data_IF_881455249582
#
_entry.id   IF_881455249582
#
_cell.length_a   1.000
_cell.length_b   1.000
_cell.length_c   1.000
_cell.angle_alpha   90.00
_cell.angle_beta   90.00
_cell.angle_gamma   90.00
#
_symmetry.space_group_name_H-M   'P 1'
#
loop_
_entity.id
_entity.type
_entity.pdbx_description
1 polymer ?
#
# COMPACT_ATOMS: atom_id res chain seq x y z
N UNK A 1 -35.53 -10.25 14.07
CA UNK A 1 -34.68 -9.70 14.44
C UNK A 1 -34.39 -8.37 14.19
N UNK A 2 -34.14 -7.41 15.45
CA UNK A 2 -34.56 -5.76 14.89
C UNK A 2 -33.45 -5.25 14.61
N UNK A 3 -33.69 -4.30 13.91
CA UNK A 3 -32.61 -3.61 13.12
C UNK A 3 -31.78 -3.07 14.49
N UNK A 4 -30.51 -2.78 14.16
CA UNK A 4 -29.57 -2.00 15.18
C UNK A 4 -29.70 -0.16 14.69
N UNK A 5 -29.70 -0.53 13.12
CA UNK A 5 -29.45 0.68 12.08
C UNK A 5 -30.25 0.76 11.23
N UNK A 6 -31.13 1.66 11.28
CA UNK A 6 -32.28 1.87 9.81
C UNK A 6 -31.81 3.35 9.08
N UNK A 7 -31.41 3.03 7.90
CA UNK A 7 -31.59 4.21 7.19
C UNK A 7 -32.35 4.83 5.99
N UNK A 8 -33.33 6.01 6.13
CA UNK A 8 -34.42 6.23 5.51
C UNK A 8 -33.99 7.53 4.45
N UNK A 9 -34.90 7.72 3.65
CA UNK A 9 -35.21 9.01 2.40
C UNK A 9 -33.72 9.03 2.02
N UNK A 10 -33.26 7.93 1.52
CA UNK A 10 -31.79 8.12 0.78
C UNK A 10 -32.23 7.16 -0.56
N UNK A 11 -30.79 7.91 -1.72
CA UNK A 11 -30.77 7.29 -3.17
C UNK A 11 -29.97 6.37 -2.81
N UNK A 12 -30.24 4.70 -2.47
CA UNK A 12 -29.69 3.81 -2.62
C UNK A 12 -29.58 2.51 -3.49
N UNK A 13 -28.37 2.53 -4.05
CA UNK A 13 -27.77 1.32 -4.96
C UNK A 13 -27.84 0.21 -4.48
N UNK A 14 -28.03 -0.70 -4.57
CA UNK A 14 -28.13 -2.14 -4.38
C UNK A 14 -27.21 -2.89 -4.74
N UNK A 15 -27.56 -2.49 -6.34
CA UNK A 15 -26.38 -3.12 -7.21
C UNK A 15 -27.28 -4.71 -7.68
N UNK A 16 -28.26 -5.20 -6.83
CA UNK A 16 -29.54 -6.37 -7.49
C UNK A 16 -30.36 -5.60 -8.42
N UNK A 17 -30.42 -6.79 -9.24
CA UNK A 17 -31.12 -6.41 -11.00
C UNK A 17 -32.69 -5.96 -10.36
N UNK A 18 -33.55 -6.78 -9.45
CA UNK A 18 -34.80 -6.99 -9.21
C UNK A 18 -34.99 -5.86 -7.99
N UNK A 19 -33.83 -5.01 -7.57
CA UNK A 19 -34.30 -3.91 -7.40
C UNK A 19 -33.32 -2.88 -6.90
N UNK A 20 -33.14 -2.35 -7.78
CA UNK A 20 -31.75 -1.75 -8.40
C UNK A 20 -31.85 -0.22 -7.50
N UNK A 21 -32.80 0.18 -7.08
CA UNK A 21 -32.60 1.15 -6.20
C UNK A 21 -33.56 0.91 -4.85
N UNK A 22 -33.19 1.54 -3.94
CA UNK A 22 -34.35 1.76 -3.12
C UNK A 22 -33.98 3.53 -2.16
N UNK A 23 -34.75 3.44 -0.78
CA UNK A 23 -34.77 4.45 -0.38
C UNK A 23 -34.41 4.55 1.23
N UNK A 24 -34.97 3.20 1.67
CA UNK A 24 -34.05 2.66 3.02
C UNK A 24 -33.76 1.34 2.92
N UNK A 25 -32.87 1.21 4.41
CA UNK A 25 -32.21 0.14 4.32
C UNK A 25 -32.04 -0.40 6.20
N UNK A 26 -32.56 -1.67 6.32
CA UNK A 26 -32.56 -1.68 7.30
C UNK A 26 -31.42 -2.92 7.61
N UNK A 27 -30.70 -2.61 9.03
CA UNK A 27 -29.46 -3.28 8.94
C UNK A 27 -29.39 -3.61 10.48
N UNK A 28 -29.20 -4.93 10.97
CA UNK A 28 -28.47 -4.91 12.09
C UNK A 28 -27.14 -6.33 12.25
N UNK A 29 -26.25 -5.61 12.91
CA UNK A 29 -24.72 -6.07 13.00
C UNK A 29 -24.14 -5.66 11.67
N UNK A 30 -23.39 -6.87 11.01
CA UNK A 30 -23.12 -6.94 10.07
C UNK A 30 -23.93 -7.27 8.56
N UNK A 31 -25.35 -7.51 8.84
CA UNK A 31 -26.16 -7.75 7.91
C UNK A 31 -27.29 -6.67 7.30
N UNK A 32 -27.54 -6.40 6.52
CA UNK A 32 -28.67 -6.30 5.76
C UNK A 32 -29.66 -6.79 6.00
N UNK A 33 -30.83 -6.82 6.99
CA UNK A 33 -32.13 -7.21 7.42
C UNK A 33 -33.19 -6.60 6.40
N UNK A 34 -33.40 -5.90 5.67
CA UNK A 34 -34.30 -5.46 4.64
C UNK A 34 -33.53 -4.13 3.78
N UNK A 35 -34.30 -4.33 2.72
CA UNK A 35 -33.99 -3.14 1.68
C UNK A 35 -35.52 -2.59 0.70
N UNK A 36 -35.86 -1.74 0.81
CA UNK A 36 -36.99 -0.80 0.09
C UNK A 36 -37.12 0.20 0.64
N UNK A 37 -38.44 0.77 1.33
CA UNK A 37 -38.76 2.67 1.30
C UNK A 37 -39.09 2.53 2.15
N UNK A 38 -40.23 3.30 2.66
CA UNK A 38 -40.51 3.87 3.84
C UNK A 38 -41.65 2.66 5.13
N UNK A 39 -42.10 2.18 4.12
CA UNK A 39 -42.36 0.98 4.76
C UNK A 39 -41.28 0.24 5.89
N UNK A 40 -40.24 0.31 5.99
CA UNK A 40 -38.68 0.09 6.89
C UNK A 40 -39.22 0.65 7.84
N UNK A 41 -39.75 1.75 7.78
CA UNK A 41 -39.92 2.30 8.78
C UNK A 41 -40.90 2.05 10.19
N UNK A 42 -41.97 0.72 9.97
CA UNK A 42 -42.14 0.61 11.18
C UNK A 42 -41.34 -0.85 11.90
N UNK A 43 -39.89 -1.16 11.08
CA UNK A 43 -38.76 -2.21 11.61
C UNK A 43 -38.44 -1.48 12.80
N UNK A 44 -38.14 -0.23 12.66
CA UNK A 44 -37.46 0.27 14.34
C UNK A 44 -38.24 0.43 15.24
N UNK A 45 -37.17 -0.32 16.48
CA UNK A 45 -37.78 -0.25 17.82
C UNK A 45 -37.42 0.97 18.39
N UNK A 46 -37.17 0.70 19.79
CA UNK A 46 -36.68 1.34 20.85
C UNK A 46 -35.10 1.46 21.09
N UNK A 47 -33.92 0.83 20.30
CA UNK A 47 -33.01 0.99 20.29
C UNK A 47 -32.52 1.59 19.25
N UNK A 48 -33.44 1.09 18.03
CA UNK A 48 -32.97 0.99 16.87
C UNK A 48 -32.43 2.78 16.51
N UNK A 49 -31.16 2.54 16.10
CA UNK A 49 -30.66 4.14 15.53
C UNK A 49 -31.32 4.47 14.17
N UNK A 50 -32.10 5.62 13.74
CA UNK A 50 -32.51 6.17 12.68
C UNK A 50 -31.31 6.73 11.62
N UNK A 51 -31.48 7.04 10.68
CA UNK A 51 -30.35 8.05 10.06
C UNK A 51 -31.15 8.37 8.64
N UNK A 52 -31.75 9.61 8.97
CA UNK A 52 -32.24 10.03 7.67
C UNK A 52 -30.81 11.00 6.84
N UNK A 53 -30.75 9.96 5.52
CA UNK A 53 -29.88 10.84 4.64
C UNK A 53 -30.47 11.95 4.20
N UNK A 54 -31.41 12.42 4.14
CA UNK A 54 -31.63 13.65 2.88
C UNK A 54 -31.73 13.85 1.46
N UNK A 55 -31.68 12.50 1.12
CA UNK A 55 -31.91 12.47 -0.43
C UNK A 55 -30.43 11.97 -0.69
N UNK A 56 -29.14 12.11 0.31
CA UNK A 56 -27.67 11.43 -0.11
C UNK A 56 -27.90 10.16 -0.75
N UNK A 57 -26.19 9.72 -1.27
CA UNK A 57 -26.19 8.24 -2.01
C UNK A 57 -25.93 7.01 -1.21
N UNK A 58 -25.91 6.33 -1.12
CA UNK A 58 -25.69 4.91 -0.77
C UNK A 58 -25.55 4.17 -1.76
N UNK A 59 -24.11 3.87 -1.51
CA UNK A 59 -23.49 2.60 -2.72
C UNK A 59 -22.86 2.18 -2.04
N UNK A 60 -22.67 0.16 -2.08
CA UNK A 60 -21.95 -0.50 -1.54
C UNK A 60 -20.44 -0.14 -1.64
N UNK A 61 -19.73 -0.63 -0.46
CA UNK A 61 -18.79 -0.43 0.05
C UNK A 61 -17.55 -0.91 -1.14
N UNK A 62 -16.30 0.09 -1.49
CA UNK A 62 -15.48 -0.38 -2.52
C UNK A 62 -14.62 -1.60 -2.52
N UNK A 63 -14.64 -2.40 -3.39
CA UNK A 63 -13.22 -3.38 -3.12
C UNK A 63 -12.65 -3.63 -4.25
N UNK A 64 -11.48 -3.00 -3.70
CA UNK A 64 -10.14 -3.48 -4.62
C UNK A 64 -9.71 -5.05 -5.27
N UNK A 65 -9.90 -5.37 -6.78
CA UNK A 65 -10.20 -6.61 -6.27
C UNK A 65 -8.20 -7.36 -6.77
N UNK A 66 -6.93 -6.31 -6.10
CA UNK A 66 -6.11 -6.51 -6.76
C UNK A 66 -4.72 -5.64 -5.57
N UNK A 67 -4.81 -5.85 -4.62
CA UNK A 67 -3.45 -4.84 -4.38
C UNK A 67 -2.27 -5.56 -3.36
N UNK A 68 -1.35 -4.80 -2.90
CA UNK A 68 0.09 -4.81 -2.30
C UNK A 68 -0.49 -4.81 -1.43
N UNK A 69 -1.10 -4.96 -0.08
CA UNK A 69 -1.11 -3.68 0.97
C UNK A 69 -0.36 -3.55 1.81
N UNK A 70 0.10 -4.16 2.54
CA UNK A 70 1.60 -4.24 3.18
C UNK A 70 2.62 -3.51 2.51
N UNK A 71 2.89 -3.88 1.09
CA UNK A 71 3.57 -3.00 0.40
C UNK A 71 3.63 -1.48 0.22
N UNK A 72 1.88 -1.65 0.03
CA UNK A 72 1.26 -0.02 -0.58
C UNK A 72 1.72 0.84 1.04
N UNK A 73 1.24 0.40 2.29
CA UNK A 73 1.50 0.85 3.85
C UNK A 73 2.75 0.94 3.73
N UNK A 74 3.68 0.25 3.68
CA UNK A 74 5.12 1.00 3.61
C UNK A 74 5.30 1.91 2.96
N UNK A 75 4.72 2.18 1.67
CA UNK A 75 5.38 3.14 0.50
C UNK A 75 4.76 4.42 0.93
N UNK A 76 3.80 4.40 2.02
CA UNK A 76 3.69 5.68 2.72
C UNK A 76 4.10 6.59 3.05
N UNK A 77 5.32 5.38 4.24
CA UNK A 77 6.48 6.05 5.03
C UNK A 77 7.23 6.62 4.16
N UNK A 78 7.36 6.13 2.88
CA UNK A 78 8.53 6.56 2.42
C UNK A 78 8.51 8.22 1.89
N UNK A 79 9.61 8.63 1.25
CA UNK A 79 9.96 10.10 0.66
C UNK A 79 8.90 10.13 -0.31
N UNK A 80 7.68 10.85 -0.39
CA UNK A 80 7.24 11.30 -1.42
C UNK A 80 7.88 12.06 -2.63
N UNK A 81 8.34 11.64 -3.76
CA UNK A 81 8.99 12.96 -4.79
C UNK A 81 8.24 13.09 -5.54
N UNK A 82 6.78 12.37 -6.11
CA UNK A 82 6.06 12.89 -6.79
C UNK A 82 5.58 14.47 -6.84
N UNK A 83 5.58 14.76 -8.46
CA UNK A 83 5.42 16.30 -8.91
C UNK A 83 6.26 16.91 -8.14
N UNK A 84 7.47 16.76 -8.08
CA UNK A 84 8.83 17.41 -7.20
C UNK A 84 9.31 18.30 -8.40
N UNK A 85 9.36 19.94 -8.44
CA UNK A 85 9.88 20.86 -9.90
C UNK A 85 11.04 20.93 -10.09
N UNK A 86 12.21 20.22 -9.25
CA UNK A 86 13.59 20.50 -9.26
C UNK A 86 14.45 18.95 -8.46
N UNK A 87 15.43 18.97 -9.09
CA UNK A 87 16.88 18.34 -8.12
C UNK A 87 16.83 18.61 -6.88
N UNK A 88 16.92 19.95 -7.07
CA UNK A 88 17.23 20.99 -5.53
C UNK A 88 15.80 20.86 -4.44
N UNK A 89 14.84 20.62 -4.52
CA UNK A 89 13.52 20.67 -4.31
C UNK A 89 13.26 18.78 -3.64
N UNK A 90 14.16 18.35 -4.48
CA UNK A 90 13.75 16.66 -4.24
C UNK A 90 15.10 16.53 -2.80
N UNK A 91 16.34 16.81 -3.36
CA UNK A 91 17.33 16.93 -2.23
C UNK A 91 16.85 17.57 -0.37
N UNK A 92 16.08 18.94 -1.16
CA UNK A 92 15.56 19.28 0.55
C UNK A 92 14.80 18.19 1.22
N UNK A 93 13.73 17.88 0.51
CA UNK A 93 12.55 16.58 1.21
C UNK A 93 13.59 15.67 1.22
N UNK A 94 14.67 14.84 0.66
CA UNK A 94 15.20 14.08 1.45
C UNK A 94 16.11 14.44 2.30
N UNK A 95 16.91 15.24 2.50
CA UNK A 95 17.38 16.21 3.88
C UNK A 95 16.74 16.00 5.37
N UNK A 96 15.36 16.53 5.19
CA UNK A 96 14.36 17.05 5.96
C UNK A 96 13.90 15.17 6.61
N UNK A 97 13.40 14.45 5.60
CA UNK A 97 13.67 13.11 5.99
C UNK A 97 15.03 12.69 6.50
N UNK A 98 16.13 12.48 6.15
CA UNK A 98 17.75 12.33 6.77
C UNK A 98 17.67 12.39 7.74
N UNK A 99 16.79 13.93 8.51
CA UNK A 99 17.44 14.41 10.20
C UNK A 99 16.61 13.68 10.92
N UNK A 100 15.45 12.99 10.67
CA UNK A 100 14.59 12.71 11.49
C UNK A 100 14.82 10.90 11.79
N UNK A 101 15.40 10.80 10.34
CA UNK A 101 15.28 8.83 10.78
C UNK A 101 17.29 8.57 11.54
N UNK A 102 16.60 7.75 12.24
CA UNK A 102 17.82 6.84 13.25
C UNK A 102 19.08 7.03 12.51
N UNK A 103 20.46 7.28 12.65
CA UNK A 103 21.47 6.89 11.84
C UNK A 103 21.47 5.42 11.50
N UNK A 104 22.09 5.23 9.93
CA UNK A 104 22.24 3.41 9.70
C UNK A 104 21.08 3.44 9.04
N UNK A 105 19.63 3.83 9.27
CA UNK A 105 18.61 3.00 8.73
C UNK A 105 18.44 4.04 7.43
N UNK A 106 17.62 3.08 6.74
CA UNK A 106 17.41 3.49 5.10
C UNK A 106 16.50 4.44 5.04
N UNK A 107 16.91 5.15 3.67
CA UNK A 107 15.93 6.47 2.96
C UNK A 107 15.38 5.99 1.83
N UNK A 108 14.16 5.37 1.88
CA UNK A 108 13.60 4.89 0.89
C UNK A 108 12.73 6.33 0.41
N UNK A 109 12.06 6.26 -0.92
CA UNK A 109 11.11 7.06 -1.62
C UNK A 109 11.23 6.45 -3.02
N UNK A 110 10.06 7.35 -3.56
CA UNK A 110 9.71 7.28 -5.55
C UNK A 110 8.96 8.70 -5.29
N UNK A 111 9.30 8.94 -7.17
CA UNK A 111 8.10 9.74 -7.93
C UNK A 111 8.97 10.38 -8.30
N UNK A 112 10.37 10.77 -7.93
CA UNK A 112 11.03 11.29 -8.65
C UNK A 112 10.78 11.62 -10.47
N UNK A 113 11.41 12.32 -10.90
CA UNK A 113 11.06 12.53 -12.23
C UNK A 113 11.94 13.30 -13.08
N UNK A 114 13.23 13.13 -13.17
CA UNK A 114 14.40 14.39 -13.79
C UNK A 114 13.77 15.40 -15.28
N UNK A 115 12.66 14.42 -15.85
CA UNK A 115 12.08 15.48 -16.75
C UNK A 115 11.56 16.82 -16.68
N UNK A 116 10.45 16.03 -15.18
CA UNK A 116 10.04 18.17 -14.53
C UNK A 116 11.05 18.65 -14.35
N UNK A 117 12.75 18.04 -14.06
CA UNK A 117 12.98 19.08 -13.60
C UNK A 117 13.88 20.06 -14.51
N UNK A 118 14.12 21.42 -14.35
CA UNK A 118 15.21 22.67 -15.26
C UNK A 118 16.42 21.84 -16.26
N UNK A 119 16.88 21.43 -15.19
CA UNK A 119 18.21 20.17 -15.89
C UNK A 119 17.31 18.87 -15.81
N UNK A 120 17.26 18.31 -17.39
CA UNK A 120 16.30 17.14 -17.19
C UNK A 120 17.36 16.01 -17.79
N UNK A 121 18.80 16.17 -16.37
CA UNK A 121 19.71 14.86 -16.07
C UNK A 121 19.73 14.29 -14.81
N UNK A 122 19.77 12.45 -15.01
CA UNK A 122 20.04 12.03 -14.34
C UNK A 122 20.67 12.48 -12.74
N UNK A 123 19.90 11.97 -11.50
CA UNK A 123 20.68 13.00 -10.34
C UNK A 123 21.89 11.63 -9.76
N UNK A 124 22.93 12.16 -8.60
CA UNK A 124 24.38 11.32 -9.22
C UNK A 124 24.19 11.10 -7.47
N UNK A 125 25.15 9.61 -7.38
CA UNK A 125 24.77 9.24 -6.13
C UNK A 125 25.50 10.67 -5.23
N UNK A 126 26.80 11.06 -5.28
CA UNK A 126 27.39 12.36 -4.98
C UNK A 126 26.56 13.68 -4.05
N UNK A 127 25.17 13.52 -5.09
CA UNK A 127 23.72 14.31 -4.37
C UNK A 127 23.09 13.91 -3.39
N UNK A 128 23.38 12.64 -3.55
CA UNK A 128 22.42 12.57 -2.15
C UNK A 128 23.31 11.95 -1.31
N UNK A 129 24.67 11.66 -1.65
CA UNK A 129 25.61 11.37 -0.70
C UNK A 129 25.64 13.03 0.39
N UNK A 130 25.34 14.26 0.45
CA UNK A 130 25.61 15.28 0.56
C UNK A 130 24.24 15.41 1.50
N UNK A 131 23.31 14.79 1.31
CA UNK A 131 22.07 15.14 2.40
C UNK A 131 21.62 13.80 3.27
N UNK A 132 22.53 12.63 2.99
CA UNK A 132 22.36 11.85 3.26
C UNK A 132 23.31 10.45 4.24
N UNK A 133 24.37 11.40 4.67
CA UNK A 133 26.11 11.14 4.47
C UNK A 133 26.18 10.13 6.35
N UNK A 134 25.11 9.66 6.92
CA UNK A 134 24.85 8.47 7.60
C UNK A 134 23.59 7.46 7.28
N UNK A 135 23.29 7.56 6.53
CA UNK A 135 22.03 6.61 5.68
C UNK A 135 22.08 6.06 4.46
N UNK A 136 21.91 4.63 4.13
CA UNK A 136 22.27 4.19 3.00
C UNK A 136 20.41 5.08 2.33
N UNK A 137 20.79 5.31 0.64
CA UNK A 137 19.40 5.88 0.37
C UNK A 137 19.14 4.99 -1.02
N UNK A 138 17.69 5.04 -0.99
CA UNK A 138 17.39 4.43 -2.57
C UNK A 138 16.14 4.81 -2.42
N UNK A 139 15.92 5.58 -3.66
CA UNK A 139 14.94 6.49 -4.27
C UNK A 139 14.22 5.50 -5.71
N UNK A 140 12.70 5.20 -5.88
CA UNK A 140 12.31 5.07 -7.06
C UNK A 140 11.76 5.91 -7.92
N UNK A 141 12.28 5.79 -9.22
CA UNK A 141 11.62 7.20 -10.20
C UNK A 141 10.17 6.65 -10.42
N UNK A 142 9.52 7.63 -10.85
CA UNK A 142 7.92 7.57 -11.35
C UNK A 142 7.82 6.55 -11.79
N UNK A 143 8.37 5.74 -12.82
CA UNK A 143 7.90 4.51 -13.84
C UNK A 143 8.45 3.41 -13.34
N UNK A 144 9.09 3.38 -11.81
CA UNK A 144 9.47 2.50 -11.41
C UNK A 144 10.42 1.64 -12.24
N UNK A 145 11.09 1.75 -13.26
CA UNK A 145 11.96 1.68 -14.00
C UNK A 145 13.94 1.76 -13.31
N UNK A 146 13.48 2.99 -13.07
CA UNK A 146 15.33 3.27 -12.54
C UNK A 146 15.09 3.78 -10.67
N UNK A 147 16.17 3.63 -10.08
CA UNK A 147 16.56 3.64 -8.73
C UNK A 147 17.73 4.58 -8.88
N UNK A 148 17.22 5.65 -7.55
CA UNK A 148 18.77 6.51 -7.52
C UNK A 148 19.27 6.32 -6.00
N UNK A 149 20.69 5.82 -5.96
CA UNK A 149 21.14 5.05 -4.78
C UNK A 149 22.37 6.01 -4.72
N UNK A 150 22.54 6.76 -3.70
CA UNK A 150 23.67 6.91 -2.48
C UNK A 150 24.82 6.20 -2.83
N UNK A 151 26.00 6.51 -2.36
CA UNK A 151 27.24 5.53 -2.61
C UNK A 151 27.63 4.49 -1.52
N UNK A 152 26.69 5.20 -0.50
CA UNK A 152 26.77 3.90 0.54
C UNK A 152 25.48 2.73 0.60
N UNK A 153 24.65 3.01 -0.50
CA UNK A 153 24.10 2.22 -0.57
C UNK A 153 24.47 1.11 -1.85
N UNK A 154 25.24 1.67 -2.55
CA UNK A 154 26.40 0.85 -3.56
C UNK A 154 27.22 0.33 -2.83
N UNK A 155 27.90 0.63 -1.82
CA UNK A 155 28.94 -0.02 -1.02
C UNK A 155 28.48 -1.30 -0.54
N UNK A 156 27.32 -0.71 0.42
CA UNK A 156 26.40 -1.84 0.80
C UNK A 156 25.96 -3.26 -0.62
N UNK A 157 25.75 -2.88 -1.31
CA UNK A 157 25.43 -3.89 -2.60
C UNK A 157 26.80 -4.50 -3.13
N UNK A 158 27.94 -3.97 -2.50
CA UNK A 158 29.05 -4.18 -3.29
C UNK A 158 29.25 -3.91 -5.22
N UNK A 159 28.71 -3.10 -5.48
CA UNK A 159 28.73 -2.55 -6.84
C UNK A 159 29.73 -1.48 -7.02
N UNK A 160 30.65 -1.75 -7.77
CA UNK A 160 32.12 -1.29 -8.19
C UNK A 160 32.05 -1.08 -9.59
N UNK A 161 32.48 -0.41 -9.98
CA UNK A 161 32.90 0.11 -11.48
C UNK A 161 32.85 -1.71 -12.58
N UNK A 162 33.72 -2.09 -11.76
CA UNK A 162 34.02 -4.13 -12.02
C UNK A 162 32.63 -5.04 -12.04
N UNK A 163 31.42 -4.70 -11.12
CA UNK A 163 30.47 -5.19 -11.07
C UNK A 163 29.57 -5.13 -12.46
N UNK A 164 29.72 -6.31 -13.40
CA UNK A 164 28.85 -6.29 -14.33
C UNK A 164 27.22 -6.04 -14.27
N UNK A 165 26.42 -5.78 -15.77
CA UNK A 165 25.19 -5.92 -15.66
C UNK A 165 24.23 -6.98 -15.76
N UNK A 166 23.61 -6.65 -14.83
CA UNK A 166 22.57 -8.24 -14.84
C UNK A 166 21.89 -8.21 -16.35
N UNK A 167 21.65 -9.36 -16.43
CA UNK A 167 20.32 -9.84 -17.18
C UNK A 167 19.03 -8.55 -17.21
N UNK A 168 18.82 -7.76 -18.44
CA UNK A 168 17.56 -7.39 -18.21
C UNK A 168 17.63 -6.10 -17.48
N UNK A 169 18.98 -5.35 -16.98
CA UNK A 169 19.22 -4.25 -16.60
C UNK A 169 20.52 -3.71 -16.41
N UNK A 170 20.79 -2.83 -16.40
CA UNK A 170 22.00 -1.73 -16.37
C UNK A 170 22.16 -0.54 -15.15
N UNK A 171 23.91 -0.98 -15.00
CA UNK A 171 24.40 0.00 -13.94
C UNK A 171 24.88 1.61 -14.73
N UNK A 172 24.39 2.52 -14.56
CA UNK A 172 24.79 3.45 -15.09
C UNK A 172 26.05 3.94 -14.40
N UNK A 173 27.30 4.61 -15.47
CA UNK A 173 28.41 4.57 -15.03
C UNK A 173 28.97 5.67 -15.75
N UNK A 174 29.74 6.75 -15.07
CA UNK A 174 30.15 7.81 -15.60
C UNK A 174 31.17 7.62 -16.50
N UNK A 175 31.18 8.05 -18.08
CA UNK A 175 32.08 7.41 -19.10
C UNK A 175 33.39 7.93 -19.00
N UNK A 176 33.61 8.17 -18.12
CA UNK A 176 35.32 9.25 -17.64
C UNK A 176 35.92 8.35 -16.82
N UNK A 177 35.43 7.96 -15.53
CA UNK A 177 36.11 7.11 -14.64
C UNK A 177 35.34 5.69 -14.73
N UNK A 178 34.27 5.22 -15.24
CA UNK A 178 33.95 4.23 -15.34
C UNK A 178 32.89 3.64 -13.60
N UNK A 179 33.44 4.54 -12.41
CA UNK A 179 32.36 4.92 -11.51
C UNK A 179 30.81 4.75 -11.52
N UNK A 180 30.10 3.61 -10.55
CA UNK A 180 28.55 3.36 -10.79
C UNK A 180 28.24 5.45 -10.45
N UNK A 181 27.05 6.03 -11.49
CA UNK A 181 26.72 7.03 -11.10
C UNK A 181 25.76 7.17 -9.76
N UNK A 182 25.21 6.07 -9.37
CA UNK A 182 24.38 5.86 -8.60
C UNK A 182 22.62 5.45 -9.32
N UNK A 183 22.74 5.30 -10.29
CA UNK A 183 21.63 5.31 -11.64
C UNK A 183 21.31 3.58 -11.64
N UNK A 184 20.21 3.00 -11.25
CA UNK A 184 20.30 1.49 -11.60
C UNK A 184 19.11 1.25 -12.51
N UNK A 185 19.02 0.43 -13.08
CA UNK A 185 17.74 0.63 -14.24
C UNK A 185 17.43 -0.89 -14.30
N UNK A 186 15.97 -0.50 -14.26
CA UNK A 186 15.09 -2.38 -14.50
C UNK A 186 16.04 -3.28 -13.35
N UNK A 187 16.46 -4.51 -13.86
CA UNK A 187 16.52 -5.52 -12.64
C UNK A 187 18.37 -5.22 -11.83
N UNK A 188 18.81 -4.05 -12.64
CA UNK A 188 19.62 -3.62 -11.41
C UNK A 188 19.40 -2.73 -10.50
N UNK A 189 18.28 -3.02 -10.15
CA UNK A 189 17.25 -2.47 -8.82
C UNK A 189 17.61 -3.06 -8.01
N UNK A 190 17.36 -4.81 -8.33
CA UNK A 190 17.55 -5.54 -7.79
C UNK A 190 18.41 -5.83 -6.34
N UNK A 191 19.63 -5.50 -7.02
CA UNK A 191 20.70 -5.60 -6.35
C UNK A 191 20.99 -4.92 -5.51
N UNK A 192 20.44 -3.61 -5.16
CA UNK A 192 19.64 -2.75 -3.76
C UNK A 192 18.68 -2.94 -2.99
N UNK A 193 17.74 -3.24 -3.91
CA UNK A 193 16.35 -3.49 -3.10
C UNK A 193 16.61 -4.59 -2.42
N UNK A 194 17.02 -5.84 -2.37
CA UNK A 194 17.49 -6.78 -1.65
C UNK A 194 18.02 -6.37 -0.19
N UNK A 195 18.40 -5.36 -0.24
CA UNK A 195 19.67 -4.83 1.01
C UNK A 195 18.10 -4.35 1.80
N UNK A 196 17.63 -3.75 1.47
CA UNK A 196 16.75 -3.10 2.58
C UNK A 196 16.23 -3.99 3.56
N UNK A 197 15.89 -3.37 4.51
CA UNK A 197 15.29 -4.46 5.59
C UNK A 197 14.00 -5.02 5.36
N UNK A 198 13.80 -5.98 5.59
CA UNK A 198 12.61 -6.83 5.48
C UNK A 198 12.04 -5.97 6.89
N UNK A 199 10.90 -6.07 6.44
CA UNK A 199 9.79 -4.68 7.75
C UNK A 199 9.81 -5.86 8.71
N UNK A 200 10.12 -5.77 10.13
CA UNK A 200 9.62 -6.42 11.31
C UNK A 200 8.23 -6.32 11.45
N UNK A 201 7.62 -7.84 11.90
CA UNK A 201 6.64 -7.72 12.26
C UNK A 201 5.19 -6.55 12.96
N UNK A 202 6.04 -5.78 13.71
CA UNK A 202 5.81 -4.42 13.79
C UNK A 202 5.48 -3.65 13.21
N UNK A 203 6.67 -3.21 12.52
CA UNK A 203 6.56 -2.58 10.96
C UNK A 203 5.30 -2.83 10.18
N UNK A 204 4.97 -3.91 9.71
CA UNK A 204 4.32 -4.36 9.26
C UNK A 204 2.95 -4.33 9.55
N UNK A 205 2.57 -4.30 10.49
CA UNK A 205 1.17 -4.19 11.51
C UNK A 205 0.94 -2.59 11.77
N UNK A 206 2.14 -1.96 12.01
CA UNK A 206 1.85 -0.40 11.58
C UNK A 206 1.70 0.53 10.19
N UNK A 207 2.04 -0.11 9.04
CA UNK A 207 1.79 0.14 8.18
C UNK A 207 0.88 -0.33 7.22
N UNK A 208 0.45 -1.80 7.79
CA UNK A 208 -1.11 -2.33 7.39
C UNK A 208 -2.04 -1.23 8.32
N UNK A 209 -2.03 -0.78 9.24
CA UNK A 209 -2.74 0.07 9.66
C UNK A 209 -3.10 1.08 9.61
N UNK A 210 -1.99 1.90 8.83
CA UNK A 210 -2.24 3.24 8.61
C UNK A 210 -2.48 2.67 7.03
N UNK A 211 -2.61 2.21 6.12
CA UNK A 211 -2.77 1.58 4.68
C UNK A 211 -4.38 1.37 4.81
N UNK A 212 -5.19 0.73 6.05
CA UNK A 212 -6.68 0.49 6.41
C UNK A 212 -7.28 2.10 6.75
N UNK A 213 -6.40 2.45 7.27
CA UNK A 213 -7.21 4.19 7.42
C UNK A 213 -7.36 4.63 6.11
N UNK A 214 -6.73 4.97 5.15
CA UNK A 214 -6.22 5.00 3.92
C UNK A 214 -7.42 4.63 2.77
N UNK A 215 -7.47 3.53 3.20
CA UNK A 215 -8.26 2.13 2.74
C UNK A 215 -9.88 2.99 2.87
N UNK A 216 -10.39 3.11 3.95
CA UNK A 216 -11.45 3.17 4.27
C UNK A 216 -11.60 4.77 4.14
N UNK A 217 -11.10 5.93 4.56
CA UNK A 217 -11.28 7.28 3.87
C UNK A 217 -11.44 7.74 2.38
N UNK A 218 -11.13 6.10 1.43
CA UNK A 218 -11.64 6.19 -0.39
C UNK A 218 -12.74 5.19 -0.01
N UNK A 219 -13.48 4.92 1.04
CA UNK A 219 -14.76 3.98 0.58
C UNK A 219 -14.29 2.75 0.36
N UNK A 220 -12.73 2.09 0.40
CA UNK A 220 -12.52 0.45 0.13
C UNK A 220 -13.09 0.21 1.71
N UNK A 221 -13.66 -0.88 1.36
CA UNK A 221 -14.41 -1.29 2.68
C UNK A 221 -14.04 -3.08 2.59
N UNK A 222 -13.45 -3.88 1.20
CA UNK A 222 -12.88 -5.10 0.82
C UNK A 222 -11.33 -5.09 0.08
N UNK A 223 -10.61 -5.85 0.60
CA UNK A 223 -9.62 -6.28 -0.89
C UNK A 223 -9.19 -7.39 -1.51
N UNK A 224 -8.30 -7.50 -1.88
CA UNK A 224 -7.54 -8.95 -2.45
C UNK A 224 -5.88 -8.97 -2.49
N UNK A 225 -5.62 -9.12 -1.44
CA UNK A 225 -4.42 -9.37 -1.16
C UNK A 225 -3.38 -10.12 -1.65
N UNK A 226 -2.64 -10.00 -2.57
CA UNK A 226 -1.31 -10.80 -3.00
C UNK A 226 -0.21 -10.62 -2.57
N UNK A 227 0.01 -10.41 -1.42
CA UNK A 227 1.64 -10.60 -0.79
C UNK A 227 1.10 -11.89 0.40
N UNK A 228 2.28 -12.45 0.84
CA UNK A 228 2.41 -13.51 1.60
C UNK A 228 1.94 -13.46 2.94
N UNK A 229 3.34 -14.14 3.75
CA UNK A 229 2.91 -14.15 4.90
C UNK A 229 3.22 -13.17 6.23
N UNK A 230 4.10 -11.64 5.78
CA UNK A 230 4.46 -10.60 6.76
C UNK A 230 2.68 -10.01 6.30
N UNK A 231 2.06 -9.95 5.01
CA UNK A 231 1.04 -9.39 5.32
C UNK A 231 -0.53 -9.42 5.59
N UNK A 232 -0.19 -11.16 5.88
CA UNK A 232 -1.21 -12.11 6.41
C UNK A 232 -1.01 -11.88 8.09
N UNK A 233 0.01 -12.16 8.61
CA UNK A 233 0.39 -12.07 9.76
C UNK A 233 0.26 -10.51 10.46
N UNK A 234 0.33 -9.45 10.07
CA UNK A 234 -0.31 -7.82 10.19
C UNK A 234 -1.93 -8.05 10.22
N UNK A 235 -2.53 -8.39 9.43
CA UNK A 235 -3.94 -8.41 9.43
C UNK A 235 -4.42 -9.34 10.98
N UNK A 236 -3.90 -10.57 10.78
CA UNK A 236 -4.11 -11.69 11.96
C UNK A 236 -3.90 -10.56 13.42
N UNK A 237 -2.67 -10.37 13.27
CA UNK A 237 -2.53 -9.22 14.61
C UNK A 237 -3.29 -7.99 15.03
N UNK A 238 -4.01 -7.45 14.01
CA UNK A 238 -4.60 -6.33 13.96
C UNK A 238 -6.03 -6.82 14.22
N UNK A 239 -6.54 -8.12 13.82
CA UNK A 239 -7.91 -8.44 13.85
C UNK A 239 -7.70 -9.34 15.64
N UNK A 240 -6.89 -10.02 15.80
CA UNK A 240 -6.44 -10.17 17.63
C UNK A 240 -6.57 -9.47 18.73
N UNK A 241 -6.09 -7.87 17.93
CA UNK A 241 -6.02 -6.69 18.63
C UNK A 241 -7.44 -5.78 18.56
N UNK A 242 -8.64 -6.49 18.00
CA UNK A 242 -9.95 -5.95 18.00
C UNK A 242 -9.84 -4.23 16.66
N UNK A 243 -8.82 -4.40 16.15
CA UNK A 243 -8.03 -3.14 15.34
C UNK A 243 -8.87 -3.28 13.94
N UNK A 244 -8.66 -4.51 13.48
CA UNK A 244 -9.06 -4.95 12.13
C UNK A 244 -10.76 -4.41 11.47
N UNK A 245 -10.72 -3.83 10.40
CA UNK A 245 -11.71 -3.10 9.98
C UNK A 245 -12.10 -3.29 8.64
N UNK A 246 -11.21 -4.02 7.92
CA UNK A 246 -11.34 -4.17 6.38
C UNK A 246 -11.46 -5.62 5.90
N UNK A 247 -12.16 -6.06 4.80
CA UNK A 247 -12.87 -8.04 4.51
C UNK A 247 -11.24 -8.06 3.38
N UNK A 248 -10.46 -9.35 3.40
CA UNK A 248 -9.56 -9.62 2.83
C UNK A 248 -9.86 -10.71 2.43
N UNK A 249 -9.36 -11.15 0.89
CA UNK A 249 -9.86 -11.86 0.00
C UNK A 249 -8.32 -12.36 0.10
N UNK A 250 -7.64 -12.81 0.66
CA UNK A 250 -5.87 -13.31 0.70
C UNK A 250 -5.56 -14.66 -0.31
N UNK A 251 -4.97 -14.24 -1.11
CA UNK A 251 -4.16 -15.47 -2.29
C UNK A 251 -2.98 -15.94 -1.83
N UNK A 252 -2.94 -16.95 -1.96
CA UNK A 252 -1.90 -17.91 -1.66
C UNK A 252 -0.79 -18.13 -2.91
N UNK A 253 0.44 -17.28 -2.11
CA UNK A 253 1.36 -17.13 -3.42
C UNK A 253 1.79 -18.27 -4.24
N UNK A 254 2.63 -18.70 -5.40
CA UNK A 254 2.69 -19.52 -6.04
C UNK A 254 3.21 -20.69 -5.60
N UNK A 255 4.53 -19.77 -5.11
CA UNK A 255 5.57 -20.39 -4.25
C UNK A 255 5.41 -20.90 -2.36
N UNK A 256 3.86 -20.71 -1.94
CA UNK A 256 3.25 -21.24 -0.77
C UNK A 256 2.06 -22.15 -1.36
N UNK A 257 2.22 -22.66 -2.64
CA UNK A 257 0.69 -23.46 -3.31
C UNK A 257 0.92 -24.94 -2.01
N UNK A 258 1.76 -25.28 -2.49
CA UNK A 258 2.02 -26.89 -2.16
C UNK A 258 1.61 -26.91 -0.72
N UNK A 259 2.61 -26.06 -0.05
CA UNK A 259 2.40 -26.10 1.78
C UNK A 259 1.16 -26.03 1.49
N UNK A 260 0.35 -24.97 1.16
CA UNK A 260 -1.06 -24.53 1.44
C UNK A 260 -2.34 -26.00 0.77
N UNK A 261 -1.52 -26.50 0.01
CA UNK A 261 -2.36 -27.90 -0.30
C UNK A 261 -2.19 -28.62 0.72
N UNK A 262 -1.34 -29.21 1.17
CA UNK A 262 -0.98 -30.46 2.43
C UNK A 262 -1.46 -30.03 3.54
N UNK A 263 -1.58 -28.65 3.88
CA UNK A 263 -1.89 -28.11 4.86
C UNK A 263 -3.66 -28.45 4.72
N UNK A 264 -4.52 -28.62 3.45
CA UNK A 264 -5.97 -28.82 3.42
C UNK A 264 -6.62 -27.18 3.30
N UNK A 265 -5.44 -26.14 3.22
CA UNK A 265 -6.50 -24.83 2.64
C UNK A 265 -7.46 -24.58 1.50
N UNK A 266 -8.44 -24.68 1.40
CA UNK A 266 -9.31 -24.53 0.42
C UNK A 266 -9.99 -23.39 0.47
N UNK A 267 -9.95 -22.46 -0.62
CA UNK A 267 -11.17 -21.56 -0.87
C UNK A 267 -11.97 -21.40 0.22
N UNK A 268 -12.37 -19.89 0.82
CA UNK A 268 -13.42 -19.49 1.93
C UNK A 268 -12.49 -20.06 3.09
N UNK A 269 -11.47 -20.69 2.95
CA UNK A 269 -10.94 -21.05 4.84
C UNK A 269 -10.90 -19.42 5.37
N UNK A 270 -10.57 -19.20 6.44
CA UNK A 270 -10.65 -18.44 7.92
C UNK A 270 -12.12 -17.93 8.10
N UNK A 271 -12.15 -16.62 8.34
CA UNK A 271 -13.92 -15.75 8.41
C UNK A 271 -14.32 -14.95 7.96
N UNK A 272 -15.58 -14.04 8.48
CA UNK A 272 -15.94 -13.11 7.57
C UNK A 272 -15.13 -11.82 6.98
N UNK A 273 -14.09 -11.89 8.06
CA UNK A 273 -12.59 -10.70 7.93
C UNK A 273 -11.56 -11.18 6.28
N UNK A 274 -11.41 -12.24 7.26
CA UNK A 274 -9.72 -12.88 6.15
C UNK A 274 -9.93 -14.29 6.01
N UNK A 275 -10.14 -14.43 4.76
CA UNK A 275 -10.88 -15.89 4.08
C UNK A 275 -9.58 -15.69 2.43
N UNK A 276 -9.21 -16.98 2.65
CA UNK A 276 -8.50 -17.60 1.08
C UNK A 276 -9.46 -17.81 0.17
N UNK A 277 -8.97 -17.37 -0.85
CA UNK A 277 -9.57 -17.97 -1.83
C UNK A 277 -8.90 -17.19 -3.57
#
# INVERSE_FOLDING_TARGET
MQPTLLLVNGNIHTMERLLPRASALAIAGAQILAVGGDELAALAGRTTRVIDLHGLTVVPGLIDAHLHFLSYGLSLREIDLMNVPSRAAALERIAARAATTPAGHWLTGRGWDQVLWPEPLFPTAAQLDAVTPEHPAFLRRKCGHAGWANSLALKLAGITRETPDPAGGAIERDPVTGEPTGILLERAMDLVAQLQAIPTDAEAVDAVRVAMQRAHSLGITGIHNMEGAPALRAFQELRRRGEWKLRVLQQIPEVDLDAAIELGIQSGFGDEWIRFG
#
